data_IF_531086595776
#
_entry.id   IF_531086595776
#
_cell.length_a   1.000
_cell.length_b   1.000
_cell.length_c   1.000
_cell.angle_alpha   90.00
_cell.angle_beta   90.00
_cell.angle_gamma   90.00
#
_symmetry.space_group_name_H-M   'P 1'
#
loop_
_entity.id
_entity.type
_entity.pdbx_description
1 polymer ?
#
# COMPACT_ATOMS: atom_id res chain seq x y z
N UNK A 1 55.83 -9.47 -14.88
CA UNK A 1 56.52 -8.13 -15.65
C UNK A 1 55.61 -6.81 -14.71
N UNK A 2 56.00 -6.95 -13.50
CA UNK A 2 56.33 -5.42 -13.19
C UNK A 2 55.10 -4.53 -13.34
N UNK A 3 54.64 -4.36 -12.38
CA UNK A 3 55.16 -3.48 -10.69
C UNK A 3 54.88 -2.25 -10.92
N UNK A 4 55.20 -1.93 -9.40
CA UNK A 4 54.93 -0.52 -8.83
C UNK A 4 53.99 0.52 -8.91
N UNK A 5 52.84 0.46 -7.47
CA UNK A 5 52.36 1.45 -6.69
C UNK A 5 53.58 2.33 -6.21
N UNK A 6 52.82 3.57 -5.83
CA UNK A 6 53.61 4.35 -4.89
C UNK A 6 52.73 4.76 -3.36
N UNK A 7 53.28 4.49 -2.60
CA UNK A 7 53.35 5.07 -0.92
C UNK A 7 52.34 5.80 -0.62
N UNK A 8 52.02 5.80 0.91
CA UNK A 8 51.17 6.68 1.58
C UNK A 8 52.59 7.54 2.54
N UNK A 9 52.79 8.83 2.81
CA UNK A 9 53.24 9.34 4.14
C UNK A 9 52.46 9.78 5.02
N UNK A 10 52.78 9.77 6.02
CA UNK A 10 52.45 9.54 7.24
C UNK A 10 52.68 11.22 7.99
N UNK A 11 51.52 11.12 9.10
CA UNK A 11 51.55 12.11 9.94
C UNK A 11 53.28 13.02 9.83
N UNK A 12 52.86 14.26 10.29
CA UNK A 12 53.96 14.59 11.87
C UNK A 12 52.30 15.89 12.50
N UNK A 13 52.88 15.71 13.70
CA UNK A 13 52.12 16.73 14.45
C UNK A 13 52.88 17.75 14.79
N UNK A 14 52.02 19.39 14.99
CA UNK A 14 52.52 20.30 15.44
C UNK A 14 51.63 20.64 16.82
N UNK A 15 51.57 20.78 17.71
CA UNK A 15 51.44 21.24 19.02
C UNK A 15 51.50 22.75 19.16
N UNK A 16 50.32 23.58 19.85
CA UNK A 16 50.38 25.04 20.03
C UNK A 16 49.39 24.85 21.50
N UNK A 17 50.15 25.60 22.37
CA UNK A 17 49.48 25.39 23.53
C UNK A 17 48.14 26.64 23.98
N UNK A 18 47.60 26.66 25.18
CA UNK A 18 46.78 27.17 25.22
C UNK A 18 46.99 29.12 25.77
N UNK A 19 45.79 29.86 24.73
CA UNK A 19 45.76 31.21 25.15
C UNK A 19 44.67 31.15 26.36
N UNK A 20 45.14 31.23 27.84
CA UNK A 20 43.52 31.57 28.69
C UNK A 20 42.70 32.87 28.21
N UNK A 21 41.95 33.45 28.12
CA UNK A 21 40.84 34.70 28.24
C UNK A 21 39.83 34.16 29.51
N UNK A 22 40.33 34.60 30.45
CA UNK A 22 38.98 34.82 31.13
C UNK A 22 38.09 36.38 31.09
N UNK A 23 36.96 36.08 31.01
CA UNK A 23 35.62 36.96 31.58
C UNK A 23 34.79 36.15 31.60
N UNK A 24 33.82 36.02 32.75
CA UNK A 24 32.53 35.95 32.87
C UNK A 24 31.61 36.44 32.35
N UNK A 25 30.53 35.61 32.46
CA UNK A 25 28.77 35.91 31.85
C UNK A 25 28.55 34.66 32.40
N UNK A 26 27.24 35.57 33.45
CA UNK A 26 26.08 34.88 34.33
C UNK A 26 25.67 33.60 33.87
N UNK A 27 25.73 32.68 34.72
CA UNK A 27 24.81 31.58 34.13
C UNK A 27 23.49 31.55 33.66
N UNK A 28 22.66 31.89 32.95
CA UNK A 28 21.49 30.98 32.82
C UNK A 28 21.13 29.55 32.46
N UNK A 29 20.81 28.82 34.14
CA UNK A 29 20.20 27.41 34.36
C UNK A 29 18.73 27.08 33.12
N UNK A 30 18.99 27.04 32.26
CA UNK A 30 17.61 26.52 31.42
C UNK A 30 17.90 25.05 32.14
N UNK A 31 16.95 25.05 33.12
CA UNK A 31 16.17 23.73 33.02
C UNK A 31 15.85 23.09 32.03
N UNK A 32 16.47 22.09 31.36
CA UNK A 32 15.83 21.58 30.18
C UNK A 32 15.50 19.86 30.77
N UNK A 33 13.77 20.23 31.23
CA UNK A 33 13.59 19.27 31.78
C UNK A 33 12.75 18.01 30.19
N UNK A 34 14.02 17.12 30.90
CA UNK A 34 13.76 15.88 29.86
C UNK A 34 12.70 14.98 29.79
N UNK A 35 11.64 15.28 29.35
CA UNK A 35 10.45 14.60 28.79
C UNK A 35 10.85 13.23 28.51
N UNK A 36 10.68 11.85 29.12
CA UNK A 36 10.91 11.10 28.63
C UNK A 36 10.20 10.30 27.91
N UNK A 37 11.07 9.71 26.83
CA UNK A 37 10.87 9.14 25.55
C UNK A 37 9.36 8.68 25.79
N UNK A 38 8.68 8.81 25.45
CA UNK A 38 7.28 8.03 25.32
C UNK A 38 7.32 6.57 25.11
N UNK A 39 7.32 5.66 25.27
CA UNK A 39 7.36 4.16 25.18
C UNK A 39 5.79 4.23 24.48
N UNK A 40 6.24 4.16 23.31
CA UNK A 40 5.03 3.99 22.79
C UNK A 40 4.59 2.64 22.95
N UNK A 41 3.64 2.76 23.77
CA UNK A 41 2.98 1.27 23.95
C UNK A 41 2.94 0.40 22.74
N UNK A 42 3.62 -0.90 22.56
CA UNK A 42 3.54 -1.65 21.73
C UNK A 42 2.34 -2.64 22.11
N UNK A 43 1.38 -2.67 21.62
CA UNK A 43 0.03 -2.93 21.31
C UNK A 43 0.45 -4.49 21.87
N UNK A 44 -0.41 -5.35 22.63
CA UNK A 44 -0.02 -6.41 22.94
C UNK A 44 -0.38 -7.24 21.94
N UNK A 45 0.17 -8.40 21.27
CA UNK A 45 -0.31 -9.40 20.10
C UNK A 45 -1.78 -9.57 20.40
N UNK A 46 -2.43 -9.50 18.99
CA UNK A 46 -3.75 -10.07 19.37
C UNK A 46 -4.02 -11.76 19.00
N UNK A 47 -4.11 -12.23 20.07
CA UNK A 47 -4.29 -13.77 20.11
C UNK A 47 -5.11 -14.37 19.36
N UNK A 48 -6.67 -14.00 19.09
CA UNK A 48 -7.42 -13.80 18.06
C UNK A 48 -8.24 -12.65 17.28
N UNK A 49 -8.32 -13.21 16.40
CA UNK A 49 -9.08 -11.54 15.06
C UNK A 49 -10.38 -12.05 13.99
N UNK A 50 -10.47 -10.93 14.58
CA UNK A 50 -11.86 -10.32 13.94
C UNK A 50 -11.25 -9.91 12.39
N UNK A 51 -12.05 -9.29 11.49
CA UNK A 51 -11.77 -9.29 10.35
C UNK A 51 -11.41 -7.59 10.70
N UNK A 52 -12.66 -7.10 11.37
CA UNK A 52 -12.19 -5.21 11.48
C UNK A 52 -11.26 -5.18 12.19
N UNK A 53 -10.94 -5.79 13.14
CA UNK A 53 -9.55 -5.83 13.90
C UNK A 53 -7.89 -5.97 12.71
N UNK A 54 -8.27 -7.33 12.47
CA UNK A 54 -7.20 -6.97 11.12
C UNK A 54 -7.18 -6.38 9.97
N UNK A 55 -8.29 -5.52 9.75
CA UNK A 55 -8.64 -3.98 9.13
C UNK A 55 -7.98 -3.29 9.63
N UNK A 56 -7.64 -3.05 10.88
CA UNK A 56 -7.84 -1.79 12.00
C UNK A 56 -6.13 -2.12 12.49
N UNK A 57 -5.41 -3.20 12.49
CA UNK A 57 -4.07 -3.41 12.44
C UNK A 57 -3.61 -3.24 11.41
N UNK A 58 -3.91 -3.50 10.13
CA UNK A 58 -3.52 -3.07 8.92
C UNK A 58 -3.15 -1.72 8.55
N UNK A 59 -4.42 -0.97 8.78
CA UNK A 59 -4.48 0.38 9.09
C UNK A 59 -3.27 1.30 9.57
N UNK A 60 -2.91 0.76 10.73
CA UNK A 60 -1.62 1.21 11.63
C UNK A 60 -0.13 0.71 11.21
N UNK A 61 -0.39 -0.78 10.61
CA UNK A 61 1.02 -1.14 10.53
C UNK A 61 1.31 -1.54 8.95
N UNK A 62 0.50 -1.66 8.23
CA UNK A 62 1.02 -1.85 7.02
C UNK A 62 2.30 -1.17 5.87
N UNK A 63 3.35 -1.09 5.78
CA UNK A 63 4.57 -0.80 5.28
C UNK A 63 3.83 -0.01 4.31
N UNK A 64 3.42 -0.12 3.00
CA UNK A 64 2.69 -0.04 1.54
C UNK A 64 2.04 1.74 2.06
N UNK A 65 1.18 1.51 3.21
CA UNK A 65 0.10 2.56 3.82
C UNK A 65 1.36 3.25 4.13
N UNK A 66 2.23 3.44 5.51
CA UNK A 66 3.22 4.18 5.85
C UNK A 66 3.90 4.98 5.07
N UNK A 67 4.34 3.97 3.54
CA UNK A 67 5.71 4.64 2.50
C UNK A 67 4.30 5.95 2.02
N UNK A 68 3.38 5.34 1.58
CA UNK A 68 2.53 6.53 1.21
C UNK A 68 1.95 7.67 2.10
N UNK A 69 2.09 7.08 2.98
CA UNK A 69 2.09 8.88 3.90
C UNK A 69 3.31 9.42 4.20
N UNK A 70 4.47 8.55 3.90
CA UNK A 70 5.93 9.58 4.50
C UNK A 70 5.62 10.36 2.85
N UNK A 71 5.48 9.66 1.79
CA UNK A 71 5.73 10.31 0.57
C UNK A 71 4.46 11.95 0.44
N UNK A 72 3.30 11.68 1.05
CA UNK A 72 2.25 12.68 1.13
C UNK A 72 3.13 13.77 1.81
N UNK A 73 4.04 13.36 2.75
CA UNK A 73 4.48 14.63 3.87
C UNK A 73 5.66 14.77 2.99
N UNK A 74 6.04 13.95 2.29
CA UNK A 74 7.17 14.85 1.29
C UNK A 74 6.91 15.71 0.52
N UNK A 75 6.11 15.21 -0.41
CA UNK A 75 4.96 16.02 -1.25
C UNK A 75 4.55 17.45 -0.41
N UNK A 76 4.14 17.44 0.84
CA UNK A 76 3.29 18.65 1.43
C UNK A 76 5.06 19.61 1.85
N UNK A 77 6.13 19.30 2.09
CA UNK A 77 7.48 19.97 2.44
C UNK A 77 7.87 20.61 0.86
N UNK A 78 7.00 20.52 0.03
CA UNK A 78 7.56 21.62 -1.21
C UNK A 78 6.38 22.06 -1.47
N UNK A 79 5.11 22.70 -0.81
CA UNK A 79 4.63 23.83 -0.60
C UNK A 79 5.17 24.88 0.11
N UNK A 80 5.83 24.45 1.50
CA UNK A 80 7.06 25.27 1.90
C UNK A 80 7.56 25.69 1.05
N UNK A 81 8.47 25.07 0.47
CA UNK A 81 9.52 25.64 -0.84
C UNK A 81 9.08 26.19 -2.00
N UNK A 82 7.96 26.03 -2.32
CA UNK A 82 6.81 26.65 -4.03
C UNK A 82 6.61 27.84 -3.00
N UNK A 83 6.50 28.30 -1.55
CA UNK A 83 5.98 29.80 -1.04
C UNK A 83 7.35 30.54 -0.56
N UNK A 84 8.80 29.77 -1.09
CA UNK A 84 9.94 30.68 -0.45
C UNK A 84 10.10 31.76 -1.23
N UNK A 85 10.70 33.20 -1.18
CA UNK A 85 10.86 33.83 -2.41
C UNK A 85 12.61 33.55 -2.45
N UNK A 86 12.94 34.16 -3.72
CA UNK A 86 14.59 33.87 -3.89
C UNK A 86 15.33 34.46 -2.70
N UNK A 87 16.13 34.34 -2.41
CA UNK A 87 17.08 34.96 -1.83
C UNK A 87 18.05 35.63 -2.38
N UNK A 88 17.95 37.20 -0.85
CA UNK A 88 19.50 38.02 -1.18
C UNK A 88 20.42 37.79 -1.75
N UNK A 89 21.70 37.80 -2.90
CA UNK A 89 22.82 37.39 -3.00
C UNK A 89 23.76 38.75 -2.92
N UNK A 90 24.87 38.63 -1.77
CA UNK A 90 25.54 39.73 -1.44
C UNK A 90 27.11 38.81 -1.50
N UNK A 91 27.26 40.01 -2.85
CA UNK A 91 29.30 39.87 -3.29
C UNK A 91 30.34 40.63 -3.48
N UNK A 92 31.39 39.94 -2.81
CA UNK A 92 32.34 40.87 -2.54
C UNK A 92 33.41 40.77 -3.70
N UNK A 93 33.91 41.68 -4.14
CA UNK A 93 34.91 41.68 -5.44
C UNK A 93 36.44 42.73 -4.61
N UNK A 94 37.57 42.56 -4.89
CA UNK A 94 38.94 43.04 -4.73
C UNK A 94 39.65 43.04 -6.54
N UNK A 95 39.76 44.10 -6.79
CA UNK A 95 40.58 44.33 -7.85
C UNK A 95 41.79 44.88 -7.88
N UNK A 96 42.94 44.83 -8.66
CA UNK A 96 44.07 45.55 -8.81
C UNK A 96 44.74 45.19 -7.55
N UNK A 97 44.63 44.32 -6.60
CA UNK A 97 45.48 44.11 -6.10
C UNK A 97 46.92 43.73 -6.30
N UNK A 98 47.79 44.53 -6.25
CA UNK A 98 49.23 44.87 -6.50
C UNK A 98 49.79 44.84 -7.70
N UNK A 99 48.81 45.61 -8.89
CA UNK A 99 48.93 46.54 -9.95
C UNK A 99 50.08 47.58 -9.24
N UNK A 100 50.81 48.26 -10.85
CA UNK A 100 51.93 48.88 -10.75
C UNK A 100 51.64 50.71 -9.98
N UNK A 101 52.54 51.22 -9.68
CA UNK A 101 52.28 52.25 -9.33
C UNK A 101 51.14 53.67 -9.61
N UNK A 102 50.32 53.29 -10.44
CA UNK A 102 49.15 54.13 -10.74
C UNK A 102 48.05 53.49 -10.84
N UNK A 103 47.70 52.08 -9.92
CA UNK A 103 46.63 51.24 -10.30
C UNK A 103 45.66 51.35 -8.67
N UNK A 104 45.18 51.90 -8.19
CA UNK A 104 44.32 51.52 -7.16
C UNK A 104 44.10 50.87 -6.65
N UNK A 105 43.92 50.13 -5.51
CA UNK A 105 42.34 48.77 -5.19
C UNK A 105 41.53 49.25 -5.17
N UNK A 106 40.75 48.24 -5.75
CA UNK A 106 39.14 48.89 -5.78
C UNK A 106 38.42 47.54 -4.97
N UNK A 107 37.78 47.73 -4.39
CA UNK A 107 36.82 47.08 -3.09
C UNK A 107 35.13 47.22 -3.98
N UNK A 108 34.23 46.28 -3.89
CA UNK A 108 33.05 46.34 -4.83
C UNK A 108 32.46 45.47 -3.83
N UNK A 109 31.41 45.97 -3.37
CA UNK A 109 30.19 45.14 -2.22
C UNK A 109 28.84 45.11 -2.85
N UNK A 110 28.35 43.65 -3.70
CA UNK A 110 27.04 44.35 -4.20
C UNK A 110 26.16 43.46 -2.97
N UNK A 111 25.09 43.93 -2.77
CA UNK A 111 23.85 43.34 -2.28
C UNK A 111 22.68 43.29 -3.53
N UNK A 112 22.00 42.28 -3.97
CA UNK A 112 21.20 42.00 -4.89
C UNK A 112 19.76 41.15 -4.64
N UNK A 113 18.67 41.69 -4.96
CA UNK A 113 17.28 41.13 -4.36
C UNK A 113 16.21 40.63 -5.53
N UNK A 114 16.28 39.17 -6.16
CA UNK A 114 15.83 38.94 -7.03
C UNK A 114 14.19 38.97 -6.72
N UNK A 115 13.37 39.82 -7.42
CA UNK A 115 12.10 40.04 -7.04
C UNK A 115 10.93 38.92 -8.49
N UNK A 116 10.47 38.35 -8.07
CA UNK A 116 9.64 37.39 -9.23
C UNK A 116 8.63 38.23 -9.80
N UNK A 117 8.21 38.30 -10.95
CA UNK A 117 6.99 39.15 -11.45
C UNK A 117 6.19 37.90 -12.23
N UNK A 118 5.03 38.26 -12.89
CA UNK A 118 4.09 37.30 -13.32
C UNK A 118 3.66 36.57 -12.75
N UNK A 119 3.27 36.57 -11.78
CA UNK A 119 3.06 35.64 -10.20
C UNK A 119 3.70 34.25 -9.99
N UNK A 120 4.67 33.84 -10.82
CA UNK A 120 5.55 32.80 -10.43
C UNK A 120 5.25 31.99 -8.91
N UNK A 121 5.69 32.78 -8.01
CA UNK A 121 5.28 31.90 -6.57
C UNK A 121 3.96 31.70 -6.69
N UNK A 122 2.67 32.66 -6.66
CA UNK A 122 1.37 32.12 -6.98
C UNK A 122 1.59 31.46 -7.54
N UNK A 123 2.05 30.79 -8.56
CA UNK A 123 1.57 29.71 -9.55
C UNK A 123 2.24 28.07 -9.22
N UNK A 124 3.55 28.70 -8.53
CA UNK A 124 4.32 27.40 -7.85
C UNK A 124 3.31 27.03 -6.36
N UNK A 125 2.90 28.00 -6.02
CA UNK A 125 2.03 27.31 -4.26
C UNK A 125 1.01 26.49 -5.03
N UNK A 126 0.34 27.28 -6.26
CA UNK A 126 -1.34 26.40 -6.69
C UNK A 126 -0.50 24.85 -7.41
N UNK A 127 0.73 24.68 -8.31
CA UNK A 127 0.92 23.49 -8.44
C UNK A 127 1.22 22.75 -7.75
N UNK A 128 2.13 22.96 -6.25
CA UNK A 128 2.79 22.51 -5.41
C UNK A 128 0.96 21.67 -4.87
N UNK A 129 0.15 22.34 -4.02
CA UNK A 129 -1.04 22.22 -3.37
C UNK A 129 -1.84 21.35 -4.43
N UNK A 130 -1.63 21.33 -5.42
CA UNK A 130 -2.30 20.80 -6.63
C UNK A 130 -1.68 19.40 -6.32
N UNK A 131 -0.38 19.25 -6.52
CA UNK A 131 0.23 17.76 -6.07
C UNK A 131 0.07 17.13 -4.48
N UNK A 132 -0.16 17.75 -3.88
CA UNK A 132 -0.38 17.08 -2.59
C UNK A 132 -1.91 16.91 -2.48
N UNK A 133 -2.87 17.56 -3.09
CA UNK A 133 -4.11 16.56 -3.21
C UNK A 133 -4.28 15.83 -4.00
N UNK A 134 -3.49 15.29 -5.10
CA UNK A 134 -2.84 14.02 -6.02
C UNK A 134 -3.26 13.00 -4.63
N UNK A 135 -1.75 12.93 -4.38
CA UNK A 135 -1.23 11.98 -3.27
C UNK A 135 -2.00 12.04 -2.69
N UNK A 136 -2.30 12.55 -1.95
CA UNK A 136 -3.62 12.70 -1.40
C UNK A 136 -4.87 11.45 -1.39
N UNK A 137 -5.24 11.67 -2.58
CA UNK A 137 -6.27 11.04 -2.98
C UNK A 137 -5.82 9.22 -3.38
N UNK A 138 -4.87 9.15 -3.80
CA UNK A 138 -3.41 8.53 -3.99
C UNK A 138 -3.03 7.52 -2.52
N UNK A 139 -2.96 7.98 -1.57
CA UNK A 139 -3.15 7.43 -0.07
C UNK A 139 -4.13 7.05 -0.01
N UNK A 140 -5.63 7.40 0.18
CA UNK A 140 -6.88 7.09 0.13
C UNK A 140 -6.87 5.61 -0.89
N UNK A 141 -6.47 5.90 -1.89
CA UNK A 141 -6.61 4.69 -3.02
C UNK A 141 -5.54 3.39 -2.37
N UNK A 142 -4.33 3.41 -1.99
CA UNK A 142 -4.03 2.49 -1.40
C UNK A 142 -4.58 2.22 0.19
N UNK A 143 -4.87 2.77 0.60
CA UNK A 143 -5.86 2.39 2.17
C UNK A 143 -7.13 1.58 1.14
N UNK A 144 -8.14 1.86 0.43
CA UNK A 144 -8.80 0.82 -0.22
C UNK A 144 -8.42 -0.29 -0.48
N UNK A 145 -7.25 -0.35 -1.29
CA UNK A 145 -6.85 -1.21 -2.02
C UNK A 145 -5.98 -2.80 -0.47
N UNK A 146 -5.47 -2.29 0.55
CA UNK A 146 -4.86 -2.91 1.53
C UNK A 146 -6.26 -3.23 2.54
N UNK A 147 -7.30 -2.55 2.62
CA UNK A 147 -8.34 -3.19 2.89
C UNK A 147 -9.02 -4.19 2.53
N UNK A 148 -9.33 -3.95 0.67
CA UNK A 148 -9.73 -4.96 -0.02
C UNK A 148 -8.75 -6.50 0.29
N UNK A 149 -7.53 -6.57 0.27
CA UNK A 149 -6.50 -7.39 0.05
C UNK A 149 -6.54 -7.99 1.89
N UNK A 150 -6.76 -7.11 2.76
CA UNK A 150 -6.85 -7.95 4.17
C UNK A 150 -8.30 -8.77 4.29
N UNK A 151 -9.50 -7.78 4.02
CA UNK A 151 -10.34 -8.77 3.77
C UNK A 151 -10.42 -10.27 3.01
N UNK A 152 -9.52 -10.37 1.77
CA UNK A 152 -9.84 -11.42 0.89
C UNK A 152 -8.97 -12.51 1.62
N UNK A 153 -7.46 -12.38 2.07
CA UNK A 153 -7.19 -13.20 2.87
C UNK A 153 -7.49 -13.35 3.88
N UNK A 154 -8.04 -12.55 4.89
CA UNK A 154 -8.99 -12.89 6.38
C UNK A 154 -9.69 -14.19 5.68
N UNK A 155 -10.83 -13.89 4.55
CA UNK A 155 -11.85 -14.64 4.31
C UNK A 155 -10.83 -16.03 4.05
N UNK A 156 -10.01 -16.20 3.22
CA UNK A 156 -8.83 -16.94 2.66
C UNK A 156 -8.59 -18.21 4.01
N UNK A 157 -8.04 -17.45 5.30
CA UNK A 157 -8.16 -18.38 6.03
C UNK A 157 -9.11 -18.57 6.77
N UNK A 158 -10.42 -18.50 6.94
CA UNK A 158 -11.55 -18.91 6.92
C UNK A 158 -12.12 -20.03 6.07
N UNK A 159 -11.70 -20.05 4.83
CA UNK A 159 -12.17 -21.25 4.09
C UNK A 159 -10.96 -22.38 4.70
N UNK A 160 -10.21 -21.80 4.86
CA UNK A 160 -8.79 -23.01 4.95
C UNK A 160 -9.34 -23.67 6.49
N UNK A 161 -9.34 -22.91 7.40
CA UNK A 161 -10.17 -23.56 8.87
C UNK A 161 -11.35 -24.46 8.39
N UNK A 162 -12.10 -23.90 7.40
CA UNK A 162 -13.39 -24.23 7.11
C UNK A 162 -13.20 -25.85 6.60
N UNK A 163 -12.08 -25.72 5.68
CA UNK A 163 -11.80 -27.16 4.97
C UNK A 163 -10.58 -28.32 6.13
N UNK A 164 -10.21 -27.76 6.70
CA UNK A 164 -9.06 -28.53 7.53
C UNK A 164 -10.26 -29.26 8.75
N UNK A 165 -11.64 -28.67 9.26
CA UNK A 165 -12.48 -29.14 9.96
C UNK A 165 -12.98 -30.63 9.24
N UNK A 166 -13.67 -30.12 8.05
CA UNK A 166 -14.43 -31.06 7.44
C UNK A 166 -13.00 -32.49 7.03
N UNK A 167 -11.57 -31.99 6.65
CA UNK A 167 -11.12 -32.83 6.41
C UNK A 167 -11.07 -34.03 7.73
N UNK A 168 -10.85 -32.91 8.81
CA UNK A 168 -11.23 -33.88 10.11
C UNK A 168 -11.98 -34.49 10.21
N UNK A 169 -13.38 -34.61 10.22
CA UNK A 169 -14.58 -34.90 10.44
C UNK A 169 -14.58 -36.29 9.31
N UNK A 170 -14.10 -36.13 8.15
CA UNK A 170 -14.31 -37.30 7.73
C UNK A 170 -12.98 -38.54 8.08
N UNK A 171 -12.09 -37.70 7.90
CA UNK A 171 -10.93 -38.57 8.75
C UNK A 171 -12.01 -40.06 9.66
N UNK A 172 -12.29 -39.08 10.83
CA UNK A 172 -12.61 -39.55 12.08
C UNK A 172 -13.69 -40.42 11.86
N UNK A 173 -14.82 -40.10 10.79
CA UNK A 173 -15.72 -40.98 10.61
C UNK A 173 -15.00 -42.07 9.75
N UNK A 174 -13.86 -42.43 8.71
CA UNK A 174 -13.25 -43.09 8.44
C UNK A 174 -12.38 -44.32 9.68
N UNK A 175 -11.88 -43.74 10.46
CA UNK A 175 -11.56 -44.27 11.79
C UNK A 175 -12.44 -45.48 12.40
N UNK A 176 -13.44 -44.37 12.77
CA UNK A 176 -14.28 -45.68 13.37
C UNK A 176 -15.36 -46.59 12.52
N UNK A 177 -15.61 -46.75 10.83
CA UNK A 177 -15.27 -47.69 10.11
C UNK A 177 -13.98 -48.41 10.05
N UNK A 178 -12.77 -47.88 10.19
CA UNK A 178 -11.81 -48.95 10.24
C UNK A 178 -11.69 -49.86 11.34
N UNK A 179 -12.19 -49.56 12.96
CA UNK A 179 -12.31 -50.22 13.61
C UNK A 179 -13.23 -51.10 13.29
N UNK A 180 -14.50 -50.88 12.90
CA UNK A 180 -15.74 -51.63 13.05
C UNK A 180 -15.33 -53.13 12.27
N UNK A 181 -14.41 -52.44 11.09
CA UNK A 181 -14.11 -53.35 10.14
C UNK A 181 -12.97 -54.22 10.36
N UNK A 182 -12.02 -54.10 11.28
CA UNK A 182 -11.21 -54.53 11.62
C UNK A 182 -11.75 -55.86 12.53
N UNK A 183 -12.68 -55.15 13.58
CA UNK A 183 -12.95 -56.61 14.47
C UNK A 183 -14.04 -57.69 13.53
N UNK A 184 -14.71 -57.45 12.50
CA UNK A 184 -15.49 -58.22 11.32
C UNK A 184 -14.63 -59.09 10.83
N UNK A 185 -13.42 -58.67 10.36
CA UNK A 185 -12.23 -59.36 9.70
C UNK A 185 -11.27 -60.65 10.56
N UNK A 186 -11.55 -59.80 12.06
CA UNK A 186 -11.05 -60.93 12.89
C UNK A 186 -11.83 -62.22 13.20
N UNK A 187 -13.53 -61.85 12.95
CA UNK A 187 -14.45 -62.61 13.29
C UNK A 187 -14.60 -63.75 11.89
N UNK A 188 -13.88 -63.20 10.61
CA UNK A 188 -14.11 -63.68 9.37
C UNK A 188 -15.19 -63.41 8.69
N UNK A 189 -16.11 -62.04 9.55
CA UNK A 189 -17.37 -61.92 8.54
C UNK A 189 -17.09 -60.97 7.28
N UNK A 190 -15.80 -60.48 7.37
CA UNK A 190 -15.35 -59.66 6.13
C UNK A 190 -13.79 -60.33 5.94
N UNK A 191 -13.59 -60.27 4.01
CA UNK A 191 -12.36 -60.46 3.82
C UNK A 191 -10.85 -59.89 3.87
N UNK A 192 -10.01 -60.47 4.64
CA UNK A 192 -8.68 -59.01 4.54
C UNK A 192 -9.03 -58.21 3.75
N UNK A 193 -8.84 -58.57 2.32
CA UNK A 193 -8.74 -57.76 1.42
C UNK A 193 -9.54 -56.21 1.41
N UNK A 194 -10.98 -56.68 2.10
CA UNK A 194 -11.58 -55.28 1.93
C UNK A 194 -10.92 -54.30 2.99
N UNK A 195 -10.51 -54.97 4.10
CA UNK A 195 -9.85 -54.19 5.48
C UNK A 195 -8.37 -53.54 4.81
N UNK A 196 -7.79 -54.22 3.74
CA UNK A 196 -6.77 -53.80 2.64
C UNK A 196 -7.53 -52.40 2.17
N UNK A 197 -8.02 -52.56 1.70
CA UNK A 197 -8.42 -51.82 0.49
C UNK A 197 -9.15 -50.06 1.34
N UNK A 198 -9.34 -50.55 2.48
CA UNK A 198 -10.30 -49.01 3.09
C UNK A 198 -8.90 -48.62 3.69
N UNK A 199 -7.80 -49.17 4.54
CA UNK A 199 -6.76 -48.56 4.62
C UNK A 199 -5.97 -48.18 3.30
N UNK A 200 -5.96 -48.19 2.31
CA UNK A 200 -5.42 -48.02 1.20
C UNK A 200 -5.85 -46.77 1.00
N UNK A 201 -7.40 -46.34 0.94
CA UNK A 201 -8.52 -45.35 0.86
C UNK A 201 -8.14 -44.03 1.56
N UNK A 202 -7.75 -45.03 2.84
CA UNK A 202 -7.37 -43.88 4.02
C UNK A 202 -6.84 -43.02 3.60
N UNK A 203 -5.52 -43.29 2.78
CA UNK A 203 -4.12 -42.21 2.20
C UNK A 203 -4.77 -40.82 1.62
N UNK A 204 -6.05 -41.44 0.64
CA UNK A 204 -6.57 -39.86 0.30
C UNK A 204 -7.08 -38.89 1.32
N UNK A 205 -7.54 -39.47 2.37
CA UNK A 205 -8.14 -38.41 3.73
C UNK A 205 -7.29 -37.83 4.43
N UNK A 206 -6.49 -38.59 4.43
CA UNK A 206 -5.00 -38.43 5.44
C UNK A 206 -4.28 -37.25 4.99
N UNK A 207 -3.63 -37.45 3.54
CA UNK A 207 -3.16 -36.52 2.50
C UNK A 207 -4.43 -35.07 2.37
N UNK A 208 -5.55 -34.86 2.40
CA UNK A 208 -6.53 -33.67 1.95
C UNK A 208 -6.92 -32.86 3.75
N UNK A 209 -6.19 -33.99 4.71
CA UNK A 209 -5.97 -33.11 6.14
C UNK A 209 -5.01 -32.90 6.14
N UNK A 210 -3.87 -33.12 5.34
CA UNK A 210 -2.30 -32.42 5.25
C UNK A 210 -2.73 -31.17 4.83
N UNK A 211 -2.96 -31.49 3.32
CA UNK A 211 -2.91 -30.59 2.55
C UNK A 211 -3.37 -28.90 3.08
N UNK A 212 -4.90 -29.80 3.46
CA UNK A 212 -5.70 -28.19 4.38
C UNK A 212 -4.79 -27.70 5.42
N UNK A 213 -3.79 -28.60 6.47
CA UNK A 213 -3.04 -27.51 7.36
C UNK A 213 -1.87 -26.95 6.63
N UNK A 214 -1.32 -27.21 5.36
CA UNK A 214 -0.82 -26.61 4.86
C UNK A 214 -1.45 -24.76 4.12
N UNK A 215 -2.44 -25.57 3.90
CA UNK A 215 -3.17 -24.10 3.27
C UNK A 215 -3.57 -23.39 4.26
N UNK A 216 -4.04 -23.94 5.64
CA UNK A 216 -3.90 -22.76 6.76
C UNK A 216 -2.89 -21.80 6.73
N UNK A 217 -1.78 -22.34 7.43
CA UNK A 217 -0.40 -22.24 7.32
C UNK A 217 0.19 -21.14 6.14
N UNK A 218 -0.30 -21.02 5.03
CA UNK A 218 0.08 -20.49 3.85
C UNK A 218 -0.72 -18.81 4.31
N UNK A 219 -2.46 -19.72 4.46
CA UNK A 219 -3.38 -18.02 4.28
C UNK A 219 -3.01 -17.19 5.80
N UNK A 220 -2.75 -17.79 6.85
CA UNK A 220 -2.15 -17.13 7.84
C UNK A 220 -0.86 -15.98 7.44
N UNK A 221 0.14 -16.80 6.90
CA UNK A 221 1.31 -16.43 6.33
C UNK A 221 1.32 -14.79 5.46
N UNK A 222 -0.02 -15.39 4.12
CA UNK A 222 -0.83 -14.58 3.29
C UNK A 222 -1.17 -13.32 4.16
N UNK A 223 -2.08 -13.36 5.03
CA UNK A 223 -2.75 -12.42 5.86
C UNK A 223 -2.01 -11.73 6.47
N UNK A 224 -0.94 -11.99 7.93
CA UNK A 224 -0.02 -11.34 8.12
C UNK A 224 1.01 -10.18 7.01
N UNK A 225 1.54 -11.18 5.86
CA UNK A 225 2.16 -9.66 5.32
C UNK A 225 1.11 -8.75 4.34
N UNK A 226 -0.36 -9.44 4.97
CA UNK A 226 -1.23 -7.90 3.93
C UNK A 226 -1.12 -6.92 5.28
N UNK A 227 -1.50 -7.36 6.76
CA UNK A 227 -1.49 -6.22 7.64
C UNK A 227 -0.28 -5.84 7.94
N UNK A 228 0.53 -6.63 7.89
CA UNK A 228 2.48 -5.96 8.24
C UNK A 228 2.90 -6.77 8.86
N UNK A 229 4.20 -7.19 8.86
CA UNK A 229 4.46 -8.73 9.77
C UNK A 229 4.85 -8.04 11.42
N UNK A 230 4.57 -6.60 11.63
CA UNK A 230 5.01 -6.15 13.26
C UNK A 230 4.13 -5.92 14.23
N UNK A 231 2.53 -6.41 13.34
CA UNK A 231 1.23 -6.03 13.99
C UNK A 231 0.96 -6.76 14.83
N UNK A 232 1.46 -8.14 14.55
CA UNK A 232 0.68 -9.34 14.72
C UNK A 232 1.99 -10.34 15.20
N UNK A 233 2.08 -10.70 16.75
CA UNK A 233 2.38 -12.12 17.44
C UNK A 233 2.23 -13.33 16.69
N UNK A 234 3.22 -14.13 16.70
CA UNK A 234 3.15 -15.53 16.36
C UNK A 234 2.98 -16.59 18.00
N UNK A 235 1.90 -17.09 17.90
CA UNK A 235 0.83 -17.66 17.02
C UNK A 235 -0.52 -17.16 17.45
N UNK A 236 -1.21 -16.36 15.98
CA UNK A 236 -2.10 -15.95 15.92
C UNK A 236 -3.38 -16.66 15.52
N UNK A 237 -5.14 -16.44 15.27
CA UNK A 237 -5.93 -17.29 15.01
C UNK A 237 -6.77 -16.13 14.53
N UNK A 238 -7.73 -16.51 13.51
CA UNK A 238 -8.73 -15.70 13.32
C UNK A 238 -10.32 -16.58 13.32
N UNK A 239 -11.17 -15.27 13.58
CA UNK A 239 -12.70 -15.34 14.10
C UNK A 239 -13.59 -14.98 13.45
N UNK A 240 -14.46 -15.89 12.68
CA UNK A 240 -15.46 -15.40 11.94
C UNK A 240 -16.12 -16.51 11.12
N UNK A 241 -17.26 -16.61 10.62
CA UNK A 241 -18.24 -16.81 10.12
C UNK A 241 -18.40 -17.18 8.71
N UNK A 242 -18.22 -18.03 8.10
CA UNK A 242 -18.67 -18.02 6.42
C UNK A 242 -19.94 -18.00 6.57
N UNK A 243 -20.69 -17.09 6.80
CA UNK A 243 -22.40 -17.42 6.50
C UNK A 243 -22.28 -16.56 4.87
N UNK A 244 -23.82 -17.20 4.22
CA UNK A 244 -23.83 -16.49 3.02
C UNK A 244 -24.64 -15.24 3.37
N UNK A 245 -24.31 -14.22 2.72
CA UNK A 245 -25.13 -12.86 2.88
C UNK A 245 -25.40 -12.55 1.78
N UNK A 246 -27.30 -12.53 1.40
CA UNK A 246 -27.64 -12.23 0.15
C UNK A 246 -27.56 -10.45 0.20
N UNK A 247 -26.96 -9.51 -0.80
CA UNK A 247 -26.78 -8.53 -0.61
C UNK A 247 -27.74 -7.95 -1.86
N UNK A 248 -28.43 -6.74 -2.11
CA UNK A 248 -28.54 -6.04 -3.20
C UNK A 248 -27.99 -5.79 -4.34
N UNK A 249 -27.95 -5.98 -5.65
CA UNK A 249 -27.15 -5.76 -6.36
C UNK A 249 -27.75 -4.83 -7.59
N UNK A 250 -27.83 -3.69 -7.03
CA UNK A 250 -28.56 -2.07 -8.25
C UNK A 250 -27.58 -2.10 -8.84
N UNK A 251 -27.07 -2.43 -10.55
CA UNK A 251 -26.21 -2.06 -11.27
C UNK A 251 -26.06 -0.57 -11.56
N UNK A 252 -26.86 0.30 -11.86
CA UNK A 252 -26.59 2.04 -11.91
C UNK A 252 -26.09 2.18 -10.84
N UNK A 253 -26.73 2.01 -9.33
CA UNK A 253 -26.30 2.37 -8.12
C UNK A 253 -25.06 2.25 -8.03
N UNK A 254 -24.29 0.70 -7.86
CA UNK A 254 -22.81 0.46 -8.20
C UNK A 254 -21.75 1.38 -9.02
N UNK A 255 -22.34 2.00 -9.98
CA UNK A 255 -21.77 2.45 -10.92
C UNK A 255 -21.63 3.88 -10.53
N UNK A 256 -23.08 4.10 -10.03
CA UNK A 256 -22.95 6.08 -9.81
C UNK A 256 -22.53 6.38 -8.52
N UNK A 257 -21.95 5.08 -7.60
CA UNK A 257 -21.10 5.06 -6.02
C UNK A 257 -19.61 5.17 -6.51
N UNK A 258 -19.52 4.20 -7.69
CA UNK A 258 -17.98 4.10 -8.08
C UNK A 258 -17.40 5.70 -8.76
N UNK A 259 -18.27 6.14 -9.42
CA UNK A 259 -17.98 7.56 -10.45
C UNK A 259 -17.75 8.60 -9.16
N UNK A 260 -18.36 8.00 -7.94
CA UNK A 260 -18.83 9.20 -7.09
C UNK A 260 -17.50 9.33 -6.11
N UNK A 261 -17.22 7.94 -5.50
CA UNK A 261 -16.58 7.95 -4.38
C UNK A 261 -15.09 7.67 -4.25
N UNK A 262 -14.69 6.53 -5.36
CA UNK A 262 -13.28 5.80 -5.63
C UNK A 262 -12.26 7.07 -5.62
N UNK A 263 -11.24 6.90 -4.96
CA UNK A 263 -10.02 7.36 -4.28
C UNK A 263 -9.24 7.41 -5.78
N UNK A 264 -9.10 6.33 -6.66
CA UNK A 264 -7.93 6.50 -7.83
C UNK A 264 -8.98 7.56 -9.04
N UNK A 265 -10.30 7.85 -9.15
CA UNK A 265 -10.79 8.22 -9.97
C UNK A 265 -10.53 9.93 -9.30
N UNK A 266 -10.57 10.27 -7.78
CA UNK A 266 -10.20 11.52 -7.37
C UNK A 266 -9.08 11.65 -7.72
N UNK A 267 -8.04 10.95 -7.65
CA UNK A 267 -6.49 10.88 -7.92
C UNK A 267 -6.32 11.47 -9.38
N UNK A 268 -6.78 10.80 -10.42
CA UNK A 268 -6.71 11.41 -11.84
C UNK A 268 -7.38 13.02 -11.79
N UNK A 269 -8.33 13.27 -11.77
CA UNK A 269 -9.30 13.81 -11.48
C UNK A 269 -8.55 15.50 -10.61
N UNK A 270 -7.46 15.00 -9.62
CA UNK A 270 -6.63 16.41 -9.09
C UNK A 270 -5.28 16.12 -9.94
N UNK A 271 -4.59 15.02 -10.51
CA UNK A 271 -3.43 15.19 -11.45
C UNK A 271 -4.14 16.01 -12.76
N UNK A 272 -5.22 16.02 -13.51
CA UNK A 272 -5.31 16.48 -14.25
C UNK A 272 -5.65 17.89 -13.76
N UNK A 273 -6.15 18.74 -12.56
CA UNK A 273 -6.05 19.75 -12.26
C UNK A 273 -4.47 20.61 -11.70
N UNK A 274 -3.29 19.39 -11.67
CA UNK A 274 -2.27 19.66 -11.20
C UNK A 274 -1.64 20.44 -12.55
N UNK A 275 -2.08 19.30 -13.66
CA UNK A 275 -1.18 19.65 -15.06
C UNK A 275 -1.65 20.99 -15.92
N UNK A 276 -3.25 21.14 -15.28
CA UNK A 276 -3.44 23.17 -15.66
C UNK A 276 -2.56 23.83 -15.02
N UNK A 277 -2.12 23.59 -13.53
CA UNK A 277 -1.69 24.39 -12.57
C UNK A 277 -0.16 24.77 -13.13
N UNK A 278 0.24 23.14 -14.02
CA UNK A 278 1.68 23.03 -14.19
C UNK A 278 1.86 24.33 -15.67
N UNK A 279 0.61 24.39 -16.49
CA UNK A 279 0.60 24.51 -17.58
C UNK A 279 0.94 26.65 -17.10
N UNK A 280 0.02 26.75 -16.18
CA UNK A 280 0.28 28.25 -15.77
C UNK A 280 0.94 28.58 -15.15
N UNK A 281 1.75 27.95 -14.38
CA UNK A 281 3.16 28.28 -13.57
C UNK A 281 4.29 28.11 -15.14
N UNK A 282 4.43 27.41 -16.00
CA UNK A 282 4.82 26.96 -17.24
C UNK A 282 4.63 28.96 -18.13
N UNK A 283 3.59 28.96 -17.90
CA UNK A 283 3.24 30.60 -18.30
C UNK A 283 3.71 31.67 -17.70
N UNK A 284 3.53 31.84 -16.49
CA UNK A 284 3.85 32.30 -15.65
C UNK A 284 5.95 32.78 -15.59
N UNK A 285 6.62 31.38 -15.77
CA UNK A 285 7.92 31.21 -15.74
C UNK A 285 8.58 32.10 -17.00
N UNK A 286 7.59 32.55 -18.46
CA UNK A 286 7.77 33.02 -19.52
C UNK A 286 7.82 34.26 -18.87
N UNK A 287 7.50 35.47 -18.04
CA UNK A 287 7.63 36.41 -17.37
C UNK A 287 9.77 37.01 -17.12
N UNK A 288 9.85 37.58 -17.07
CA UNK A 288 11.13 37.98 -17.12
C UNK A 288 11.23 39.02 -15.26
N UNK A 289 12.27 38.39 -14.13
CA UNK A 289 12.47 38.98 -12.97
C UNK A 289 12.80 40.38 -12.98
N UNK A 290 13.22 40.58 -12.08
CA UNK A 290 13.66 42.18 -11.85
C UNK A 290 14.60 41.66 -10.66
N UNK A 291 16.13 42.22 -10.65
CA UNK A 291 16.91 41.97 -9.67
C UNK A 291 17.33 43.07 -9.17
N UNK A 292 17.07 44.17 -8.47
CA UNK A 292 17.37 45.34 -8.04
C UNK A 292 18.45 45.40 -7.36
N UNK A 293 19.48 45.78 -7.02
CA UNK A 293 20.52 45.67 -6.63
C UNK A 293 21.23 47.22 -6.05
N UNK A 294 21.97 47.30 -5.16
CA UNK A 294 22.90 47.99 -4.22
C UNK A 294 24.31 47.84 -4.09
N UNK A 295 25.24 48.74 -4.32
CA UNK A 295 26.27 48.27 -4.80
C UNK A 295 27.12 49.66 -3.77
N UNK A 296 28.30 48.94 -3.10
CA UNK A 296 29.35 50.07 -2.81
C UNK A 296 30.67 49.77 -3.14
N UNK A 297 31.32 50.55 -3.61
CA UNK A 297 32.53 50.55 -4.15
C UNK A 297 33.78 51.39 -3.58
N UNK A 298 34.98 51.17 -3.23
CA UNK A 298 36.21 51.72 -2.82
C UNK A 298 37.27 51.88 -3.68
N UNK A 299 37.71 53.22 -4.38
CA UNK A 299 38.57 52.93 -5.07
C UNK A 299 39.38 53.92 -4.66
N UNK A 300 41.07 53.67 -4.05
CA UNK A 300 41.81 54.21 -3.45
C UNK A 300 41.11 54.66 -2.00
N UNK A 301 40.96 56.33 -1.81
CA UNK A 301 40.20 56.56 -0.91
C UNK A 301 38.79 57.33 -0.91
N UNK A 302 38.25 57.08 -2.36
CA UNK A 302 37.08 57.50 -2.95
C UNK A 302 36.13 56.28 -2.12
N UNK A 303 34.89 56.30 -1.89
CA UNK A 303 33.78 55.52 -1.49
C UNK A 303 32.02 56.46 -3.08
N UNK A 304 31.81 55.20 -3.14
CA UNK A 304 31.00 55.79 -4.01
C UNK A 304 29.51 54.40 -4.04
N UNK A 305 28.55 54.86 -3.79
CA UNK A 305 27.39 53.99 -3.51
C UNK A 305 26.66 54.20 -4.75
N UNK A 306 26.09 52.90 -5.27
CA UNK A 306 25.72 52.81 -6.80
C UNK A 306 23.99 51.80 -6.22
N UNK A 307 23.00 52.24 -6.93
CA UNK A 307 21.84 51.64 -7.70
C UNK A 307 21.71 51.33 -8.78
N UNK A 308 21.22 49.74 -9.34
CA UNK A 308 20.98 49.22 -10.20
C UNK A 308 19.78 48.46 -10.37
N UNK A 309 19.33 47.63 -11.33
CA UNK A 309 18.63 46.85 -11.92
C UNK A 309 18.88 45.83 -13.01
N UNK A 310 19.11 44.61 -13.01
CA UNK A 310 19.10 43.70 -14.26
C UNK A 310 17.84 43.14 -14.29
N UNK A 311 17.80 42.62 -15.52
CA UNK A 311 16.52 41.74 -15.87
C UNK A 311 17.10 41.07 -17.19
N UNK A 312 16.78 39.55 -17.26
CA UNK A 312 17.00 38.97 -18.52
C UNK A 312 16.09 39.44 -19.78
N UNK A 313 16.69 39.90 -20.85
CA UNK A 313 16.00 39.85 -21.85
C UNK A 313 15.70 38.68 -22.94
N UNK A 314 14.33 38.07 -22.61
CA UNK A 314 14.01 36.95 -23.35
C UNK A 314 13.21 37.15 -24.93
N UNK A 315 14.78 37.50 -25.34
CA UNK A 315 14.64 37.43 -26.92
C UNK A 315 14.46 35.61 -27.49
N UNK A 316 15.62 34.81 -26.91
CA UNK A 316 15.31 33.83 -27.87
C UNK A 316 14.32 32.52 -27.28
N UNK A 317 15.00 32.31 -25.45
CA UNK A 317 14.20 31.20 -24.38
C UNK A 317 12.85 32.55 -24.29
N UNK A 318 11.54 31.97 -24.46
CA UNK A 318 10.31 32.57 -24.05
C UNK A 318 9.60 31.40 -23.09
N UNK A 319 10.52 30.69 -22.34
CA UNK A 319 9.98 29.47 -22.00
C UNK A 319 8.69 28.48 -23.07
N UNK A 320 8.56 28.59 -24.15
CA UNK A 320 7.90 28.15 -25.51
C UNK A 320 8.39 26.38 -25.31
N UNK A 321 9.18 26.06 -25.17
CA UNK A 321 9.27 24.60 -24.79
C UNK A 321 8.44 23.79 -23.69
N UNK A 322 8.82 24.33 -22.74
CA UNK A 322 7.96 24.26 -21.47
C UNK A 322 6.37 24.38 -21.46
N UNK A 323 6.67 25.82 -22.21
CA UNK A 323 4.82 25.72 -22.15
C UNK A 323 4.30 24.78 -23.24
N UNK A 324 4.76 24.28 -24.09
CA UNK A 324 4.44 22.91 -24.84
C UNK A 324 4.11 21.57 -24.81
N UNK A 325 5.07 21.52 -23.88
CA UNK A 325 5.28 19.94 -22.77
C UNK A 325 4.45 19.97 -21.78
N UNK A 326 3.88 21.13 -21.39
CA UNK A 326 2.73 21.03 -19.96
C UNK A 326 1.49 21.24 -20.32
N UNK A 327 1.07 21.83 -21.97
CA UNK A 327 0.09 21.34 -22.49
C UNK A 327 -0.02 20.27 -22.83
N UNK A 328 0.98 19.62 -23.61
CA UNK A 328 0.36 18.23 -23.78
C UNK A 328 0.49 16.98 -22.71
N UNK A 329 0.79 17.52 -21.50
CA UNK A 329 0.75 16.55 -20.38
C UNK A 329 -0.57 17.04 -20.07
N UNK A 330 -0.89 18.25 -19.78
CA UNK A 330 -2.36 18.69 -19.35
C UNK A 330 -3.18 17.42 -20.47
N UNK A 331 -3.36 17.79 -21.65
CA UNK A 331 -4.36 16.94 -22.71
C UNK A 331 -4.22 15.54 -22.60
N UNK A 332 -2.89 14.67 -22.04
CA UNK A 332 -2.55 13.31 -21.41
C UNK A 332 -2.87 13.19 -20.57
N UNK A 333 -3.27 14.00 -19.33
CA UNK A 333 -3.90 13.84 -18.26
C UNK A 333 -5.42 13.91 -18.03
N UNK A 334 -6.27 14.80 -19.15
CA UNK A 334 -7.50 14.76 -19.48
C UNK A 334 -7.67 13.28 -20.06
N UNK A 335 -6.79 12.52 -20.80
CA UNK A 335 -7.34 11.56 -21.96
C UNK A 335 -7.27 10.19 -20.55
N UNK A 336 -6.18 10.30 -19.90
CA UNK A 336 -6.31 8.99 -18.47
C UNK A 336 -6.98 9.33 -17.64
N UNK A 337 -7.99 10.28 -17.10
CA UNK A 337 -9.21 10.94 -16.21
C UNK A 337 -10.23 10.02 -17.38
N UNK A 338 -10.34 9.95 -18.35
CA UNK A 338 -11.71 9.46 -19.28
C UNK A 338 -11.21 8.04 -19.19
N UNK A 339 -10.21 7.58 -19.57
CA UNK A 339 -9.32 6.27 -19.49
C UNK A 339 -9.99 5.48 -17.73
N UNK A 340 -9.58 6.29 -16.87
CA UNK A 340 -9.84 5.81 -15.34
C UNK A 340 -11.50 5.79 -15.01
N UNK A 341 -12.43 6.41 -15.44
CA UNK A 341 -13.94 6.78 -15.86
C UNK A 341 -14.17 5.04 -16.25
N UNK A 342 -13.57 5.31 -17.58
CA UNK A 342 -14.18 3.71 -18.36
C UNK A 342 -13.43 2.25 -17.66
N UNK A 343 -12.74 2.57 -17.30
CA UNK A 343 -11.67 1.27 -16.71
C UNK A 343 -13.11 1.22 -15.26
N UNK A 344 -13.14 1.95 -14.32
CA UNK A 344 -13.73 2.00 -13.28
C UNK A 344 -15.05 1.57 -13.70
N UNK A 345 -15.76 1.82 -14.54
CA UNK A 345 -17.32 1.00 -14.98
C UNK A 345 -17.34 -0.32 -15.01
N UNK A 346 -15.69 -0.68 -16.02
CA UNK A 346 -15.32 -1.88 -16.36
C UNK A 346 -15.31 -2.86 -15.27
N UNK A 347 -14.38 -2.32 -14.18
CA UNK A 347 -14.39 -3.01 -12.85
C UNK A 347 -15.38 -3.59 -11.78
N UNK A 348 -16.19 -2.60 -11.71
CA UNK A 348 -17.77 -2.82 -11.34
C UNK A 348 -18.26 -4.08 -11.87
N UNK A 349 -18.83 -3.37 -13.48
CA UNK A 349 -19.36 -4.68 -13.89
C UNK A 349 -18.80 -6.18 -14.07
N UNK A 350 -17.49 -6.15 -14.20
CA UNK A 350 -16.57 -7.35 -13.91
C UNK A 350 -16.88 -8.14 -12.31
N UNK A 351 -16.72 -7.23 -11.36
CA UNK A 351 -16.95 -7.56 -10.26
C UNK A 351 -18.58 -7.95 -9.73
N UNK A 352 -19.60 -7.10 -10.39
CA UNK A 352 -20.78 -7.98 -10.03
C UNK A 352 -21.22 -8.56 -10.79
N UNK A 353 -20.80 -9.01 -11.80
CA UNK A 353 -21.05 -10.50 -12.83
C UNK A 353 -20.18 -11.54 -11.57
N UNK A 354 -18.87 -11.43 -10.97
CA UNK A 354 -18.26 -12.06 -10.39
C UNK A 354 -19.66 -12.55 -9.36
N UNK A 355 -19.96 -11.94 -8.44
CA UNK A 355 -20.79 -12.09 -7.69
C UNK A 355 -21.64 -12.59 -7.83
N UNK A 356 -22.85 -12.54 -8.96
CA UNK A 356 -23.84 -12.86 -9.11
C UNK A 356 -23.54 -14.21 -9.58
N UNK A 357 -22.48 -14.71 -10.21
CA UNK A 357 -22.35 -15.93 -11.00
C UNK A 357 -21.74 -16.83 -9.03
N UNK A 358 -20.77 -16.11 -8.55
CA UNK A 358 -20.54 -16.87 -6.74
C UNK A 358 -22.00 -17.10 -6.05
N UNK A 359 -22.77 -16.00 -6.12
CA UNK A 359 -24.04 -16.15 -5.30
C UNK A 359 -24.78 -17.47 -5.75
N UNK A 360 -25.59 -17.18 -6.77
CA UNK A 360 -25.87 -18.95 -7.63
C UNK A 360 -25.61 -20.02 -7.65
N UNK A 361 -23.62 -19.89 -7.63
CA UNK A 361 -23.21 -21.32 -7.33
C UNK A 361 -23.23 -21.57 -6.02
N UNK A 362 -23.20 -21.09 -4.76
CA UNK A 362 -23.38 -21.26 -2.90
C UNK A 362 -24.96 -21.14 -3.41
N UNK A 363 -25.90 -20.50 -3.35
CA UNK A 363 -27.19 -21.28 -3.43
C UNK A 363 -27.53 -22.43 -3.86
N UNK A 364 -27.23 -23.05 -5.20
CA UNK A 364 -27.34 -24.03 -6.06
C UNK A 364 -26.81 -25.29 -4.78
N UNK A 365 -25.72 -25.46 -4.78
CA UNK A 365 -25.09 -26.07 -3.34
C UNK A 365 -25.50 -26.01 -2.22
N UNK A 366 -25.71 -25.07 -1.85
CA UNK A 366 -26.08 -24.96 -0.20
C UNK A 366 -27.82 -25.58 0.13
N UNK A 367 -28.00 -25.19 -1.03
CA UNK A 367 -29.94 -25.94 -0.94
C UNK A 367 -30.37 -26.89 -1.73
N UNK A 368 -29.50 -27.15 -2.31
CA UNK A 368 -29.86 -28.88 -3.48
C UNK A 368 -28.68 -29.77 -3.37
N UNK A 369 -27.47 -29.55 -3.44
CA UNK A 369 -26.73 -30.66 -3.52
C UNK A 369 -26.19 -31.17 -2.69
N UNK A 370 -25.82 -30.21 -1.26
CA UNK A 370 -24.85 -30.77 -0.08
C UNK A 370 -26.01 -31.36 1.08
N UNK A 371 -27.14 -30.94 0.81
CA UNK A 371 -28.43 -31.54 1.27
C UNK A 371 -28.64 -33.07 0.73
N UNK A 372 -28.21 -33.21 -0.20
CA UNK A 372 -28.81 -34.62 -0.77
C UNK A 372 -27.40 -35.60 -0.73
N UNK A 373 -26.61 -34.63 -0.74
CA UNK A 373 -24.82 -35.82 -1.02
C UNK A 373 -24.71 -36.00 0.99
N UNK A 374 -25.34 -35.23 1.36
CA UNK A 374 -25.40 -35.47 3.08
C UNK A 374 -26.07 -36.44 3.48
N UNK A 375 -27.26 -36.39 3.32
CA UNK A 375 -28.62 -37.41 3.14
C UNK A 375 -28.03 -39.10 2.32
N UNK A 376 -27.24 -38.91 1.31
CA UNK A 376 -26.92 -40.02 0.30
C UNK A 376 -26.21 -40.42 1.16
N UNK A 377 -24.86 -40.43 1.35
CA UNK A 377 -23.71 -40.49 2.87
C UNK A 377 -24.12 -41.36 3.93
N UNK A 378 -24.87 -40.54 4.76
CA UNK A 378 -26.12 -41.07 6.21
C UNK A 378 -26.85 -42.38 5.14
N UNK A 379 -27.68 -42.71 4.51
CA UNK A 379 -28.36 -43.32 3.99
C UNK A 379 -27.41 -44.94 4.01
N UNK A 380 -26.01 -44.78 2.90
CA UNK A 380 -25.31 -45.26 2.56
C UNK A 380 -24.51 -45.83 3.86
N UNK A 381 -24.22 -45.12 4.78
CA UNK A 381 -23.50 -45.52 6.04
C UNK A 381 -24.03 -46.25 7.07
N UNK A 382 -25.61 -45.82 7.23
CA UNK A 382 -26.31 -46.79 8.05
C UNK A 382 -26.66 -48.18 7.56
N UNK A 383 -26.31 -48.62 6.09
CA UNK A 383 -27.52 -49.82 5.21
C UNK A 383 -25.48 -49.75 5.49
N UNK A 384 -24.53 -49.86 5.36
CA UNK A 384 -22.99 -50.53 5.53
C UNK A 384 -22.79 -50.64 6.89
N UNK A 385 -22.96 -50.25 7.89
CA UNK A 385 -23.21 -50.67 9.11
C UNK A 385 -23.80 -51.69 9.69
N UNK A 386 -24.72 -51.83 8.82
CA UNK A 386 -26.26 -53.39 8.97
C UNK A 386 -25.62 -54.65 7.77
N UNK A 387 -24.49 -54.04 7.21
CA UNK A 387 -24.42 -55.36 5.96
C UNK A 387 -25.36 -55.04 4.90
N UNK A 388 -25.90 -54.44 5.03
CA UNK A 388 -26.91 -53.77 3.86
C UNK A 388 -26.24 -53.10 2.61
N UNK A 389 -25.18 -52.78 2.54
CA UNK A 389 -24.40 -51.62 1.93
C UNK A 389 -22.93 -52.41 1.69
N UNK A 390 -22.05 -52.64 0.25
CA UNK A 390 -20.97 -52.64 0.08
C UNK A 390 -20.06 -51.70 0.69
N UNK A 391 -18.78 -52.08 0.72
CA UNK A 391 -17.71 -50.89 1.13
C UNK A 391 -17.47 -50.00 0.16
N UNK A 392 -18.02 -50.59 -1.43
CA UNK A 392 -17.49 -49.67 -2.40
C UNK A 392 -18.85 -48.32 -2.51
N UNK A 393 -19.94 -49.16 -2.37
CA UNK A 393 -20.95 -47.98 -2.11
C UNK A 393 -20.52 -47.07 -0.71
N UNK A 394 -20.25 -47.54 0.21
CA UNK A 394 -19.85 -46.58 1.08
C UNK A 394 -18.81 -45.60 0.87
N UNK A 395 -17.52 -45.80 0.43
CA UNK A 395 -16.09 -45.52 -0.30
C UNK A 395 -16.71 -44.25 -1.06
N UNK A 396 -17.86 -44.50 -2.31
CA UNK A 396 -18.39 -43.55 -3.24
C UNK A 396 -19.18 -42.88 -3.00
N UNK A 397 -20.04 -42.70 -1.72
CA UNK A 397 -20.67 -42.30 -0.95
C UNK A 397 -20.05 -40.95 -0.41
N UNK A 398 -18.90 -41.47 0.28
CA UNK A 398 -17.85 -40.65 1.26
C UNK A 398 -17.57 -39.26 0.14
N UNK A 399 -17.00 -40.39 -0.66
CA UNK A 399 -16.24 -39.47 -1.53
C UNK A 399 -16.76 -38.39 -2.96
N UNK A 400 -18.41 -38.63 -2.84
CA UNK A 400 -19.34 -37.79 -3.28
C UNK A 400 -19.43 -36.27 -2.60
N UNK A 401 -19.82 -36.71 -0.83
CA UNK A 401 -19.83 -35.61 -0.29
C UNK A 401 -19.02 -34.62 0.18
N UNK A 402 -17.48 -35.82 0.20
CA UNK A 402 -16.46 -34.70 0.45
C UNK A 402 -16.10 -33.95 -0.66
N UNK A 403 -16.44 -34.08 -2.22
CA UNK A 403 -16.17 -33.16 -2.80
C UNK A 403 -17.46 -32.06 -3.13
N UNK A 404 -18.58 -32.29 -2.93
CA UNK A 404 -19.61 -31.78 -2.85
C UNK A 404 -19.47 -30.45 -1.44
N UNK A 405 -18.96 -30.90 -0.32
CA UNK A 405 -18.57 -30.35 0.78
C UNK A 405 -17.49 -29.00 -0.01
N UNK A 406 -16.36 -29.70 -0.44
CA UNK A 406 -15.33 -29.31 -0.49
C UNK A 406 -15.28 -27.90 -1.59
N UNK A 407 -16.53 -28.15 -2.57
CA UNK A 407 -17.14 -26.95 -3.34
C UNK A 407 -17.56 -26.12 -3.12
N UNK A 408 -18.56 -26.40 -1.69
CA UNK A 408 -19.13 -25.55 -1.28
C UNK A 408 -18.56 -24.43 -0.77
N UNK A 409 -17.73 -25.31 -0.15
CA UNK A 409 -16.35 -23.94 1.21
C UNK A 409 -15.81 -23.27 0.04
N UNK A 410 -15.04 -23.90 -1.14
CA UNK A 410 -14.56 -23.32 -2.46
C UNK A 410 -15.73 -21.39 -2.68
N UNK A 411 -17.11 -22.29 -3.13
CA UNK A 411 -17.56 -21.16 -3.56
C UNK A 411 -18.06 -20.34 -2.75
N UNK A 412 -17.99 -20.50 -1.17
CA UNK A 412 -17.89 -19.57 -0.21
C UNK A 412 -17.39 -18.35 -0.09
N UNK A 413 -15.95 -19.35 -0.24
CA UNK A 413 -14.76 -18.39 -0.22
C UNK A 413 -14.66 -17.27 -1.75
N UNK A 414 -15.13 -17.70 -2.90
CA UNK A 414 -14.76 -17.20 -3.79
C UNK A 414 -16.11 -15.90 -3.73
N UNK A 415 -17.92 -16.81 -2.95
CA UNK A 415 -18.66 -15.38 -2.89
C UNK A 415 -17.57 -14.21 -1.89
N UNK A 416 -17.08 -14.45 -0.96
CA UNK A 416 -16.70 -13.42 0.00
C UNK A 416 -15.81 -12.57 -0.51
N UNK A 417 -14.56 -13.28 -1.53
CA UNK A 417 -13.68 -12.91 -2.47
C UNK A 417 -13.75 -11.62 -3.16
N UNK A 418 -15.14 -12.07 -4.21
CA UNK A 418 -15.73 -11.19 -4.64
C UNK A 418 -16.45 -10.07 -4.59
N UNK A 419 -17.31 -10.34 -3.70
CA UNK A 419 -17.56 -9.29 -2.55
C UNK A 419 -17.25 -8.17 -2.28
N UNK A 420 -15.96 -8.78 -1.27
CA UNK A 420 -14.94 -7.63 -0.99
C UNK A 420 -14.28 -6.86 -2.25
N UNK A 421 -14.10 -7.71 -3.66
CA UNK A 421 -13.46 -7.09 -5.20
C UNK A 421 -14.80 -6.21 -5.55
N UNK A 422 -16.29 -6.09 -4.82
CA UNK A 422 -16.76 -5.50 -5.45
C UNK A 422 -17.14 -4.02 -4.52
N UNK A 423 -17.36 -4.82 -2.99
CA UNK A 423 -16.94 -3.03 -2.53
C UNK A 423 -15.90 -2.37 -2.54
N UNK A 424 -14.60 -2.42 -3.15
CA UNK A 424 -13.74 -2.43 -3.15
C UNK A 424 -13.60 -0.96 -4.81
N UNK A 425 -14.13 -2.09 -5.70
CA UNK A 425 -14.42 -1.33 -6.66
C UNK A 425 -15.65 -0.46 -6.90
N UNK A 426 -16.33 -0.21 -5.86
CA UNK A 426 -17.17 0.84 -5.99
C UNK A 426 -16.88 1.75 -4.72
N UNK A 427 -15.71 2.11 -4.41
CA UNK A 427 -14.46 3.14 -3.46
C UNK A 427 -15.03 2.73 -1.94
N UNK A 428 -15.46 1.27 -1.18
CA UNK A 428 -14.97 1.26 0.13
C UNK A 428 -16.82 0.86 0.48
N UNK A 429 -17.00 0.15 1.54
CA UNK A 429 -17.97 -0.20 1.89
C UNK A 429 -19.20 1.30 2.29
N UNK A 430 -19.89 1.37 3.04
CA UNK A 430 -21.00 1.94 3.19
C UNK A 430 -20.48 2.53 4.72
N UNK A 431 -19.94 2.13 5.27
CA UNK A 431 -19.65 2.41 7.23
C UNK A 431 -18.39 2.46 7.19
N UNK A 432 -17.41 2.87 6.22
CA UNK A 432 -16.11 3.68 6.10
C UNK A 432 -16.44 4.54 5.54
#
# INVERSE_FOLDING_TARGET
MDGSGPAVPSRDALSMGPVAFRHGCLGLFLCLAALPPRVSEAQAPLERLTVDEAVSAALRANPTLRAKQAELQAVRANEITAALRPNPTASYAAEQLGGGSTAEPQHTVILAQPIETGGKRQRRIESARAATRTTGYELNDVRRQVISQVKTTFASVLVAQATLDLAEQNLKTLDEIERLQRVRAEKGDISQLELLRLQVQRFAFERDAGDARQAIEAAKIALRAAIGPDALAEPFDVVGELDFRDVPLDRDELRRRALANRPDLQAARAARDKARADVNLARANAWWDVTPQIEYQRIGPDNTIGVGFSFPLRIFDRNQGEIARTRAEAERSEALTRSADVQALAEVDTALSAVRVQRERVVILRDTYLPKAQQARATVEFAYRRGGASLLDFLDAQRTYRETALEHLRAMGNFWTALYQLEAAVGGSRED
#
